data_IF_193781633758
#
_entry.id   IF_193781633758
#
_cell.length_a   1.000
_cell.length_b   1.000
_cell.length_c   1.000
_cell.angle_alpha   90.00
_cell.angle_beta   90.00
_cell.angle_gamma   90.00
#
_symmetry.space_group_name_H-M   'P 1'
#
loop_
_entity.id
_entity.type
_entity.pdbx_description
1 polymer ?
#
# COMPACT_ATOMS: atom_id res chain seq x y z
N UNK A 1 -14.98 7.06 -2.03
CA UNK A 1 -16.33 5.56 -1.85
C UNK A 1 -15.45 4.33 -2.04
N UNK A 2 -16.68 3.24 -1.40
CA UNK A 2 -15.77 1.92 -1.37
C UNK A 2 -16.31 1.18 -2.33
N UNK A 3 -15.69 0.70 -3.34
CA UNK A 3 -16.26 -0.61 -4.22
C UNK A 3 -16.04 -1.73 -3.62
N UNK A 4 -17.04 -2.16 -3.90
CA UNK A 4 -17.65 -3.66 -2.90
C UNK A 4 -16.52 -4.83 -4.59
N UNK A 5 -16.82 -4.36 -5.44
CA UNK A 5 -16.01 -5.35 -6.14
C UNK A 5 -14.35 -5.64 -6.33
N UNK A 6 -14.14 -4.40 -5.50
CA UNK A 6 -12.20 -4.40 -5.56
C UNK A 6 -11.59 -4.84 -4.63
N UNK A 7 -10.73 -5.50 -4.94
CA UNK A 7 -9.68 -6.51 -4.00
C UNK A 7 -9.78 -5.91 -2.66
N UNK A 8 -9.03 -4.90 -3.15
CA UNK A 8 -8.12 -3.88 -2.28
C UNK A 8 -9.32 -2.97 -1.06
N UNK A 9 -10.03 -3.01 -1.80
CA UNK A 9 -11.15 -2.06 -0.88
C UNK A 9 -11.72 -3.31 0.52
N UNK A 10 -11.66 -4.64 0.28
CA UNK A 10 -12.40 -5.27 0.60
C UNK A 10 -11.61 -6.53 1.62
N UNK A 11 -9.97 -5.68 1.71
CA UNK A 11 -8.72 -6.48 2.05
C UNK A 11 -8.78 -5.96 3.41
N UNK A 12 -9.05 -7.13 4.70
CA UNK A 12 -8.40 -6.99 5.88
C UNK A 12 -7.12 -6.09 6.09
N UNK A 13 -7.43 -4.94 6.88
CA UNK A 13 -5.88 -4.18 7.27
C UNK A 13 -5.03 -5.07 8.21
N UNK A 14 -4.09 -5.16 8.32
CA UNK A 14 -2.75 -5.32 9.47
C UNK A 14 -2.39 -4.00 10.09
N UNK A 15 -2.40 -3.11 9.68
CA UNK A 15 -2.00 -2.07 9.87
C UNK A 15 -2.83 -1.16 9.17
N UNK A 16 -3.61 0.38 9.99
CA UNK A 16 -4.28 1.72 9.56
C UNK A 16 -4.42 2.66 10.27
N UNK A 17 -4.61 3.96 9.42
CA UNK A 17 -5.44 4.73 10.23
C UNK A 17 -6.76 5.21 9.74
N UNK A 18 -6.84 6.37 9.70
CA UNK A 18 -8.21 6.71 10.03
C UNK A 18 -8.45 6.60 8.23
N UNK A 19 -7.77 7.07 7.64
CA UNK A 19 -7.96 7.34 6.34
C UNK A 19 -6.90 5.65 5.34
N UNK A 20 -6.31 5.46 5.77
CA UNK A 20 -5.49 4.38 5.26
C UNK A 20 -5.07 2.86 5.83
N UNK A 21 -4.93 2.37 5.17
CA UNK A 21 -4.37 0.67 5.23
C UNK A 21 -3.63 0.03 5.06
N UNK A 22 -3.00 -1.22 5.54
CA UNK A 22 -1.69 -1.94 5.06
C UNK A 22 -2.10 -3.24 5.32
N UNK A 23 -1.27 -3.81 4.18
CA UNK A 23 -1.67 -5.30 4.08
C UNK A 23 -0.74 -6.08 3.36
N UNK A 24 -0.20 -7.13 3.71
CA UNK A 24 0.52 -8.00 2.75
C UNK A 24 0.16 -8.18 1.34
N UNK A 25 1.14 -7.99 0.08
CA UNK A 25 0.83 -8.86 -0.67
C UNK A 25 0.30 -10.31 -1.21
N UNK A 26 -0.20 -10.28 -1.77
CA UNK A 26 -0.66 -12.20 -1.68
C UNK A 26 0.08 -13.35 -3.04
N UNK A 27 0.69 -11.50 -4.14
CA UNK A 27 1.88 -12.04 -4.77
C UNK A 27 3.40 -11.60 -4.42
N UNK A 28 3.86 -11.84 -3.69
CA UNK A 28 4.99 -11.11 -2.68
C UNK A 28 6.25 -11.08 -3.98
N UNK A 29 7.02 -10.21 -4.43
CA UNK A 29 8.03 -10.60 -4.97
C UNK A 29 9.22 -10.53 -3.94
N UNK A 30 9.07 -10.58 -2.52
CA UNK A 30 10.12 -10.83 -1.62
C UNK A 30 9.48 -11.07 -0.55
N UNK A 31 9.49 -11.45 0.79
CA UNK A 31 8.96 -11.89 2.29
C UNK A 31 9.07 -10.24 2.66
N UNK A 32 7.60 -10.28 3.21
CA UNK A 32 6.81 -9.10 3.65
C UNK A 32 7.07 -7.59 3.15
N UNK A 33 6.49 -8.21 1.93
CA UNK A 33 6.14 -7.17 0.74
C UNK A 33 5.04 -6.89 0.96
N UNK A 34 4.94 -5.11 1.12
CA UNK A 34 3.58 -4.82 2.23
C UNK A 34 3.02 -3.56 0.66
N UNK A 35 1.79 -3.68 1.29
CA UNK A 35 0.96 -2.71 0.22
C UNK A 35 0.18 -1.41 1.46
N UNK A 36 0.34 0.03 0.89
CA UNK A 36 -0.08 0.83 2.09
C UNK A 36 -1.47 1.30 0.55
N UNK A 37 -2.51 1.41 1.04
CA UNK A 37 -3.73 1.90 -0.02
C UNK A 37 -4.96 2.64 1.22
N UNK A 38 -5.20 3.72 0.53
CA UNK A 38 -6.24 4.42 0.83
C UNK A 38 -7.60 3.47 1.19
N UNK A 39 -8.27 3.83 2.23
CA UNK A 39 -9.42 2.86 2.38
C UNK A 39 -10.62 3.20 1.71
N UNK A 40 -10.62 4.55 1.21
CA UNK A 40 -11.68 4.83 -0.05
C UNK A 40 -10.83 4.28 -1.25
N UNK A 41 -11.97 4.04 -2.37
CA UNK A 41 -11.34 3.77 -3.72
C UNK A 41 -10.83 5.25 -4.31
N UNK A 42 -9.21 5.35 -4.64
CA UNK A 42 -8.88 5.89 -5.53
C UNK A 42 -7.98 5.05 -6.87
N UNK A 43 -8.29 5.23 -7.82
CA UNK A 43 -7.57 4.62 -9.38
C UNK A 43 -6.03 4.65 -8.83
N UNK A 44 -5.53 6.17 -8.77
CA UNK A 44 -4.49 6.02 -8.40
C UNK A 44 -3.97 6.85 -7.25
N UNK A 45 -2.58 6.63 -6.74
CA UNK A 45 -2.19 7.84 -5.95
C UNK A 45 -2.42 9.29 -6.35
N UNK A 46 -2.10 9.90 -7.12
CA UNK A 46 -2.12 11.62 -7.31
C UNK A 46 -3.76 11.69 -7.70
N UNK A 47 -5.02 10.43 -7.59
CA UNK A 47 -6.53 10.60 -7.84
C UNK A 47 -6.78 11.24 -5.91
N UNK A 48 -5.89 10.40 -5.84
CA UNK A 48 -5.92 11.03 -3.94
C UNK A 48 -6.13 12.08 -3.40
N UNK A 49 -7.34 12.59 -2.19
CA UNK A 49 -7.19 14.08 -1.53
C UNK A 49 -5.61 14.07 -0.68
N UNK A 50 -5.24 15.33 -0.69
CA UNK A 50 -3.77 15.18 -0.03
C UNK A 50 -3.87 14.93 0.97
N UNK A 51 -5.29 15.25 2.08
CA UNK A 51 -4.79 14.41 3.70
C UNK A 51 -5.05 13.09 3.50
N UNK A 52 -5.49 12.25 2.05
CA UNK A 52 -5.05 10.72 2.10
C UNK A 52 -4.05 10.06 1.96
N UNK A 53 -3.53 11.06 0.73
CA UNK A 53 -2.10 11.07 0.68
C UNK A 53 -1.28 11.06 1.62
N UNK A 54 -1.62 11.99 2.43
CA UNK A 54 -0.36 11.91 3.75
C UNK A 54 -0.70 10.95 4.67
N UNK A 55 -2.07 10.79 5.26
CA UNK A 55 -2.26 9.27 5.26
C UNK A 55 -1.68 8.39 5.44
N UNK A 56 -1.59 8.23 3.78
CA UNK A 56 -1.04 6.76 2.69
C UNK A 56 1.10 6.82 3.20
N UNK A 57 1.47 8.13 3.32
CA UNK A 57 2.47 8.00 4.12
C UNK A 57 2.61 7.74 5.29
N UNK A 58 1.75 8.44 6.20
CA UNK A 58 2.61 8.63 7.71
C UNK A 58 2.39 6.72 7.99
N UNK A 59 1.03 5.84 7.76
CA UNK A 59 1.24 4.61 7.46
C UNK A 59 2.03 3.84 7.01
N UNK A 60 2.79 4.27 5.61
CA UNK A 60 4.08 3.90 5.54
C UNK A 60 5.05 3.65 6.08
N UNK A 61 5.21 4.94 7.09
CA UNK A 61 6.32 5.16 8.73
C UNK A 61 6.44 4.23 9.31
N UNK A 62 4.59 3.74 9.23
CA UNK A 62 4.78 3.06 10.21
C UNK A 62 4.84 1.33 10.06
N UNK A 63 4.57 1.00 9.31
CA UNK A 63 4.43 -0.27 8.01
C UNK A 63 6.12 -0.37 8.15
N UNK A 64 6.79 0.45 8.04
CA UNK A 64 8.58 0.20 7.96
C UNK A 64 8.83 -0.10 9.30
N UNK A 65 8.39 0.68 10.48
CA UNK A 65 9.26 -0.16 11.65
C UNK A 65 8.45 -1.53 11.87
N UNK A 66 7.15 -1.71 11.54
CA UNK A 66 6.62 -3.23 11.84
C UNK A 66 7.39 -4.45 10.97
N UNK A 67 7.52 -4.10 10.24
CA UNK A 67 8.64 -4.80 9.05
C UNK A 67 10.13 -4.60 9.56
N UNK A 68 10.76 -3.77 9.66
CA UNK A 68 12.36 -3.77 10.05
C UNK A 68 12.18 -4.84 11.37
N UNK A 69 10.93 -5.38 12.47
CA UNK A 69 11.14 -5.91 13.58
C UNK A 69 10.94 -7.03 13.15
N UNK A 70 10.48 -7.62 11.94
CA UNK A 70 9.83 -8.55 11.57
C UNK A 70 10.71 -9.67 10.36
N UNK A 71 11.65 -8.33 9.63
CA UNK A 71 12.58 -9.17 8.60
C UNK A 71 13.40 -9.19 8.55
N UNK A 72 14.09 -7.51 9.42
CA UNK A 72 15.19 -7.02 9.44
C UNK A 72 15.97 -6.77 8.33
N UNK A 73 15.22 -6.13 7.47
CA UNK A 73 16.11 -5.82 5.82
C UNK A 73 17.31 -4.98 6.01
N UNK A 74 18.01 -4.91 4.77
CA UNK A 74 18.99 -3.91 4.50
C UNK A 74 18.91 -2.67 3.89
N UNK A 75 17.49 -2.63 3.74
CA UNK A 75 16.73 -1.72 2.57
C UNK A 75 15.30 -1.33 1.87
N UNK A 76 14.64 -1.27 1.41
CA UNK A 76 13.35 -1.11 0.84
C UNK A 76 13.86 -0.53 -0.63
N UNK A 77 12.22 -1.19 -1.57
CA UNK A 77 11.75 -0.54 -2.46
C UNK A 77 10.54 0.14 -2.59
N UNK A 78 10.18 1.40 -3.08
CA UNK A 78 9.10 1.81 -2.08
C UNK A 78 8.82 2.33 -3.35
N UNK A 79 7.82 2.11 -4.50
CA UNK A 79 7.02 2.56 -6.13
C UNK A 79 5.75 2.33 -5.39
N UNK A 80 5.25 3.02 -6.84
CA UNK A 80 3.33 2.76 -7.19
C UNK A 80 3.55 2.68 -8.71
N UNK A 81 2.50 2.29 -9.42
CA UNK A 81 2.67 2.21 -10.66
C UNK A 81 1.43 2.63 -11.05
N UNK A 82 1.21 4.44 -12.09
CA UNK A 82 0.19 4.61 -12.11
C UNK A 82 -0.21 4.97 -13.39
N UNK A 83 -1.27 3.86 -13.94
CA UNK A 83 -1.72 3.95 -15.41
C UNK A 83 -1.62 2.58 -15.54
N UNK A 84 -2.29 2.12 -16.43
CA UNK A 84 -1.97 0.81 -17.33
C UNK A 84 -0.37 0.60 -17.46
N UNK A 85 -0.15 2.02 -18.37
CA UNK A 85 1.21 1.87 -19.58
C UNK A 85 2.09 1.56 -17.79
N UNK A 86 1.83 2.04 -17.45
CA UNK A 86 2.84 1.57 -16.21
C UNK A 86 2.75 0.87 -15.26
N UNK A 87 1.98 -0.32 -15.80
CA UNK A 87 1.91 -1.91 -15.05
C UNK A 87 0.85 -1.87 -14.09
N UNK A 88 0.46 -1.28 -13.88
CA UNK A 88 -1.14 -0.66 -12.93
C UNK A 88 -1.66 -1.91 -13.04
N UNK A 89 -1.82 -3.03 -12.64
CA UNK A 89 -2.96 -4.35 -12.56
C UNK A 89 -4.12 -4.02 -11.86
N UNK A 90 -4.38 -3.30 -10.31
CA UNK A 90 -5.07 -3.40 -9.63
C UNK A 90 -5.61 -1.70 -9.73
N UNK A 91 -6.49 -1.28 -10.24
CA UNK A 91 -6.98 0.00 -10.28
C UNK A 91 -8.05 0.57 -8.86
N UNK A 92 -6.94 0.55 -7.97
CA UNK A 92 -7.11 0.76 -6.43
C UNK A 92 -5.89 1.22 -6.09
N UNK A 93 -5.40 3.03 -6.24
CA UNK A 93 -4.39 3.38 -5.29
C UNK A 93 -3.44 2.61 -4.60
N UNK A 94 -2.06 2.00 -4.59
CA UNK A 94 -1.37 1.90 -3.93
C UNK A 94 -0.02 2.10 -3.83
N UNK A 95 0.30 1.85 -2.96
CA UNK A 95 2.06 1.72 -2.68
C UNK A 95 2.88 0.48 -2.05
N UNK A 96 3.75 -0.08 -2.79
CA UNK A 96 4.64 -1.16 -2.45
C UNK A 96 5.64 -0.75 -1.82
N UNK A 97 5.72 -1.31 -0.41
CA UNK A 97 6.71 -1.58 0.42
C UNK A 97 7.59 -2.71 0.49
N UNK A 98 8.88 -2.50 -0.26
CA UNK A 98 9.54 -4.55 -0.55
C UNK A 98 10.86 -4.20 0.02
N UNK A 99 11.10 -5.02 1.52
CA UNK A 99 12.22 -5.19 2.11
C UNK A 99 12.86 -6.17 1.25
N UNK A 100 14.46 -5.36 1.54
CA UNK A 100 15.68 -6.04 0.68
C UNK A 100 16.42 -6.65 1.79
N UNK A 101 16.52 -8.21 1.32
CA UNK A 101 17.44 -8.73 2.35
C UNK A 101 18.79 -8.67 2.35
#
# INVERSE_FOLDING_TARGET
MIDENCVFCNKPAILENDLAKGFFDIHPVAPGHFLIVPKEHYVTFFDAPRDVQIAMLDLMDQAKTYLDKQYHPRGYQVFSHVGKAAFQKVFHAHIHLVPVA
#
